data_IF_831058926930
#
_entry.id   IF_831058926930
#
_cell.length_a   1.000
_cell.length_b   1.000
_cell.length_c   1.000
_cell.angle_alpha   90.00
_cell.angle_beta   90.00
_cell.angle_gamma   90.00
#
_symmetry.space_group_name_H-M   'P 1'
#
loop_
_entity.id
_entity.type
_entity.pdbx_description
1 polymer ?
#
# COMPACT_ATOMS: atom_id res chain seq x y z
N UNK A 1 12.45 16.02 -12.99
CA UNK A 1 14.10 16.87 -12.81
C UNK A 1 13.82 16.37 -10.90
N UNK A 2 15.48 16.21 -10.69
CA UNK A 2 15.33 15.72 -9.52
C UNK A 2 16.90 16.55 -8.64
N UNK A 3 16.80 17.22 -7.49
CA UNK A 3 17.33 18.09 -6.74
C UNK A 3 18.04 17.63 -4.93
N UNK A 4 18.75 17.25 -4.58
CA UNK A 4 19.33 17.32 -2.94
C UNK A 4 18.94 18.64 -2.90
N UNK A 5 17.82 18.76 -1.57
CA UNK A 5 17.78 19.87 -0.39
C UNK A 5 18.32 19.12 0.89
N UNK A 6 20.01 19.13 1.44
CA UNK A 6 20.29 18.67 2.41
C UNK A 6 20.11 17.05 2.63
N UNK A 7 19.56 16.04 3.65
CA UNK A 7 19.26 14.87 4.08
C UNK A 7 17.96 14.50 3.43
N UNK A 8 17.04 15.21 2.11
CA UNK A 8 16.06 14.84 1.51
C UNK A 8 16.39 14.48 -0.09
N UNK A 9 15.52 13.21 -0.64
CA UNK A 9 15.37 12.67 -2.14
C UNK A 9 14.08 13.92 -1.96
N UNK A 10 14.42 14.43 -2.96
CA UNK A 10 12.46 14.99 -3.56
C UNK A 10 12.31 14.65 -5.01
N UNK A 11 10.97 14.04 -4.53
CA UNK A 11 10.39 13.33 -6.09
C UNK A 11 9.27 13.84 -6.44
N UNK A 12 9.24 14.26 -7.89
CA UNK A 12 7.80 14.55 -8.53
C UNK A 12 6.42 13.75 -8.49
N UNK A 13 5.60 13.89 -8.13
CA UNK A 13 4.18 12.92 -8.81
C UNK A 13 3.47 13.91 -9.01
N UNK A 14 2.71 13.23 -10.16
CA UNK A 14 1.36 13.77 -10.51
C UNK A 14 0.40 13.83 -9.71
N UNK A 15 -0.35 14.77 -9.20
CA UNK A 15 -1.38 14.96 -8.72
C UNK A 15 -2.78 14.68 -9.48
N UNK A 16 -2.46 13.09 -8.94
CA UNK A 16 -4.06 12.44 -9.45
C UNK A 16 -5.62 12.50 -9.30
N UNK A 17 -5.80 13.43 -10.93
CA UNK A 17 -6.90 13.89 -10.80
C UNK A 17 -7.73 12.75 -9.85
N UNK A 18 -9.08 12.38 -9.04
CA UNK A 18 -9.69 12.10 -8.78
C UNK A 18 -10.47 11.16 -9.57
N UNK A 19 -11.39 11.13 -11.12
CA UNK A 19 -11.68 10.46 -11.64
C UNK A 19 -11.58 8.95 -11.36
N UNK A 20 -12.80 8.26 -11.23
CA UNK A 20 -12.91 6.89 -11.12
C UNK A 20 -12.64 6.63 -12.68
N UNK A 21 -11.42 5.70 -13.25
CA UNK A 21 -11.55 5.24 -14.38
C UNK A 21 -11.89 4.38 -14.28
N UNK A 22 -12.49 3.50 -14.91
CA UNK A 22 -12.53 1.85 -15.15
C UNK A 22 -11.79 1.06 -14.88
N UNK A 23 -11.30 0.03 -14.51
CA UNK A 23 -10.44 -0.92 -14.78
C UNK A 23 -10.58 -2.34 -15.81
N UNK A 24 -10.61 -2.56 -17.02
CA UNK A 24 -10.84 -3.42 -17.74
C UNK A 24 -9.50 -4.00 -18.91
N UNK A 25 -9.18 -5.41 -19.01
CA UNK A 25 -8.44 -5.62 -20.03
C UNK A 25 -6.73 -5.46 -19.69
N UNK A 26 -5.97 -4.53 -19.98
CA UNK A 26 -4.62 -4.48 -19.92
C UNK A 26 -4.38 -3.97 -18.80
N UNK A 27 -4.93 -3.07 -18.43
CA UNK A 27 -4.98 -2.58 -16.77
C UNK A 27 -5.00 -3.42 -15.63
N UNK A 28 -5.65 -4.54 -15.83
CA UNK A 28 -5.88 -5.61 -15.04
C UNK A 28 -4.75 -6.35 -15.15
N UNK A 29 -4.39 -7.03 -16.25
CA UNK A 29 -2.83 -7.86 -16.57
C UNK A 29 -2.18 -7.39 -16.16
N UNK A 30 -1.44 -6.30 -16.47
CA UNK A 30 -0.43 -5.20 -15.96
C UNK A 30 -0.55 -5.26 -14.20
N UNK A 31 -1.46 -4.95 -13.57
CA UNK A 31 -1.13 -5.16 -12.12
C UNK A 31 -1.12 -6.46 -11.61
N UNK A 32 -2.17 -7.59 -12.27
CA UNK A 32 -1.75 -8.81 -11.97
C UNK A 32 0.01 -9.16 -12.29
N UNK A 33 0.30 -8.63 -13.23
CA UNK A 33 1.91 -8.80 -13.17
C UNK A 33 3.04 -8.24 -12.04
N UNK A 34 2.36 -7.19 -11.89
CA UNK A 34 2.84 -6.25 -10.73
C UNK A 34 2.49 -6.80 -9.62
N UNK A 35 1.65 -7.61 -9.31
CA UNK A 35 1.28 -8.30 -7.43
C UNK A 35 2.27 -9.71 -7.74
N UNK A 36 2.30 -10.00 -8.88
CA UNK A 36 3.56 -11.69 -9.32
C UNK A 36 4.85 -10.84 -8.75
N UNK A 37 5.15 -9.46 -9.91
CA UNK A 37 6.75 -9.40 -9.13
C UNK A 37 6.75 -9.06 -7.77
N UNK A 38 5.60 -8.46 -7.31
CA UNK A 38 5.66 -7.96 -5.47
C UNK A 38 6.25 -8.94 -4.71
N UNK A 39 4.92 -10.35 -5.38
CA UNK A 39 5.61 -11.44 -4.58
C UNK A 39 7.09 -11.72 -4.36
N UNK A 40 7.65 -11.45 -5.34
CA UNK A 40 9.39 -11.88 -5.32
C UNK A 40 9.88 -10.76 -5.00
N UNK A 41 9.54 -9.34 -4.89
CA UNK A 41 10.17 -8.91 -3.97
C UNK A 41 10.24 -8.34 -2.48
N UNK A 42 9.35 -8.81 -1.74
CA UNK A 42 9.04 -9.29 -0.43
C UNK A 42 9.31 -10.53 0.59
N UNK A 43 8.90 -11.35 -0.78
CA UNK A 43 9.20 -12.74 -0.31
C UNK A 43 8.39 -13.21 0.47
N UNK A 44 7.96 -14.56 0.56
CA UNK A 44 7.00 -15.44 1.08
C UNK A 44 7.31 -15.90 2.87
N UNK A 45 8.61 -15.74 3.09
CA UNK A 45 9.62 -16.14 4.30
C UNK A 45 9.15 -14.78 5.19
N UNK A 46 8.29 -14.01 4.64
CA UNK A 46 8.33 -12.96 5.73
C UNK A 46 6.77 -12.54 5.97
N UNK A 47 5.90 -12.51 7.01
CA UNK A 47 4.44 -12.44 7.24
C UNK A 47 4.26 -10.96 6.80
N UNK A 48 3.63 -10.47 5.39
CA UNK A 48 3.03 -9.51 5.10
C UNK A 48 1.43 -9.52 4.12
N UNK A 49 0.49 -8.35 4.34
CA UNK A 49 -0.34 -8.53 3.41
C UNK A 49 -1.00 -7.56 2.18
N UNK A 50 -1.25 -8.05 1.57
CA UNK A 50 -2.00 -6.23 0.89
C UNK A 50 -3.13 -5.74 1.26
N UNK A 51 -3.58 -4.72 1.37
CA UNK A 51 -4.09 -3.49 1.53
C UNK A 51 -4.74 -2.80 1.24
N UNK A 52 -5.22 -1.89 1.37
CA UNK A 52 -5.78 -0.35 0.99
C UNK A 52 -6.42 -0.69 -0.11
N UNK A 53 -6.61 0.02 -1.72
CA UNK A 53 -7.60 -0.33 -2.94
C UNK A 53 -7.55 -1.42 -3.20
N UNK A 54 -6.41 -2.08 -3.34
CA UNK A 54 -6.26 -2.92 -4.49
C UNK A 54 -6.94 -4.27 -4.11
N UNK A 55 -6.76 -4.62 -2.69
CA UNK A 55 -7.25 -5.59 -1.62
C UNK A 55 -8.64 -5.52 -1.69
N UNK A 56 -9.64 -4.50 -1.92
CA UNK A 56 -10.86 -4.95 -2.79
C UNK A 56 -11.34 -5.81 -3.59
N UNK A 57 -10.97 -5.06 -4.65
CA UNK A 57 -11.56 -5.76 -5.75
C UNK A 57 -10.53 -7.33 -6.23
N UNK A 58 -9.70 -7.32 -5.24
CA UNK A 58 -9.11 -8.95 -5.11
C UNK A 58 -9.56 -9.63 -4.22
N UNK A 59 -10.28 -8.93 -3.45
CA UNK A 59 -11.30 -10.19 -2.59
C UNK A 59 -12.34 -10.26 -2.94
N UNK A 60 -13.32 -9.09 -3.58
CA UNK A 60 -14.62 -9.53 -4.36
C UNK A 60 -14.82 -9.75 -5.93
N UNK A 61 -13.75 -10.50 -6.66
CA UNK A 61 -13.19 -11.05 -7.70
C UNK A 61 -13.38 -10.14 -9.06
N UNK A 62 -13.67 -9.16 -8.53
CA UNK A 62 -14.20 -7.99 -9.84
C UNK A 62 -13.56 -6.76 -9.26
N UNK A 63 -12.48 -6.10 -10.92
CA UNK A 63 -12.00 -4.48 -10.81
C UNK A 63 -12.64 -3.92 -11.50
N UNK A 64 -13.25 -2.66 -10.70
CA UNK A 64 -14.06 -1.69 -10.76
C UNK A 64 -13.51 -0.19 -11.21
N UNK A 65 -11.88 -0.56 -10.49
CA UNK A 65 -10.92 0.57 -10.92
C UNK A 65 -9.52 0.61 -11.44
N UNK A 66 -9.18 1.76 -11.71
CA UNK A 66 -7.46 1.89 -12.12
C UNK A 66 -6.85 1.77 -10.37
N UNK A 67 -5.75 1.27 -10.28
CA UNK A 67 -5.42 1.61 -8.90
C UNK A 67 -3.93 1.72 -9.27
N UNK A 68 -3.28 2.91 -8.67
CA UNK A 68 -2.08 3.47 -8.97
C UNK A 68 -0.81 3.25 -8.26
N UNK A 69 -1.32 2.64 -7.15
CA UNK A 69 -0.80 2.53 -5.62
C UNK A 69 -1.17 0.93 -5.87
N UNK A 70 0.17 0.34 -4.87
CA UNK A 70 -0.38 -0.78 -4.03
C UNK A 70 0.17 -0.94 -2.35
N UNK A 71 -0.88 -0.92 -1.82
CA UNK A 71 -0.44 -0.78 -0.25
C UNK A 71 -0.04 -2.26 0.47
N UNK A 72 1.07 -1.81 1.35
CA UNK A 72 1.13 -3.37 2.08
C UNK A 72 0.92 -3.42 3.81
N UNK A 73 0.80 -4.23 3.98
CA UNK A 73 0.69 -3.79 5.91
C UNK A 73 1.61 -5.42 6.52
N UNK A 74 2.01 -5.00 7.40
CA UNK A 74 2.64 -5.84 8.01
C UNK A 74 2.87 -5.86 9.84
N UNK A 75 2.68 -6.54 10.26
CA UNK A 75 3.40 -6.66 11.94
C UNK A 75 4.90 -5.87 12.74
N UNK A 76 4.57 -5.19 13.32
CA UNK A 76 6.06 -4.28 13.37
C UNK A 76 7.20 -5.58 13.85
N UNK A 77 6.90 -6.76 14.47
CA UNK A 77 7.63 -7.79 14.55
C UNK A 77 8.18 -8.31 13.22
N UNK A 78 7.82 -8.32 12.53
CA UNK A 78 8.10 -8.98 10.83
C UNK A 78 8.84 -7.78 10.04
N UNK A 79 8.58 -6.13 10.14
CA UNK A 79 8.57 -5.31 9.65
C UNK A 79 10.40 -5.07 9.09
N UNK A 80 11.29 -5.39 10.29
CA UNK A 80 13.13 -5.20 10.02
C UNK A 80 13.44 -6.69 8.67
N UNK A 81 12.79 -7.79 8.71
CA UNK A 81 12.80 -8.99 8.09
C UNK A 81 12.64 -8.49 6.73
N UNK A 82 11.30 -8.05 5.73
CA UNK A 82 10.46 -7.01 5.22
C UNK A 82 11.30 -6.02 4.50
N UNK A 83 11.73 -5.30 5.56
CA UNK A 83 12.98 -4.29 4.80
C UNK A 83 14.12 -4.82 4.61
N UNK A 84 14.46 -5.89 4.65
CA UNK A 84 15.37 -6.25 4.14
C UNK A 84 15.51 -7.45 3.46
N UNK A 85 14.11 -7.84 2.25
CA UNK A 85 13.46 -8.40 1.87
C UNK A 85 13.63 -7.40 0.34
N UNK A 86 12.99 -6.03 0.66
CA UNK A 86 12.75 -5.11 0.08
C UNK A 86 14.27 -4.40 -0.75
N UNK A 87 15.08 -4.59 0.22
CA UNK A 87 16.55 -3.90 0.41
C UNK A 87 17.40 -4.89 -0.50
N UNK A 88 17.26 -6.23 -0.76
CA UNK A 88 17.28 -6.94 -1.54
C UNK A 88 17.36 -6.91 -3.15
N UNK A 89 16.26 -6.53 -3.19
CA UNK A 89 15.15 -6.30 -4.17
C UNK A 89 15.81 -4.53 -5.07
N UNK A 90 16.34 -3.92 -4.06
CA UNK A 90 16.90 -2.65 -4.76
C UNK A 90 15.90 -1.69 -4.09
N UNK A 91 14.97 -1.96 -3.65
CA UNK A 91 14.59 -1.05 -2.38
C UNK A 91 14.94 -0.20 -1.21
N UNK A 92 14.37 1.00 -0.89
CA UNK A 92 15.09 1.55 0.46
C UNK A 92 13.80 1.96 0.77
N UNK A 93 14.14 2.12 2.47
CA UNK A 93 12.85 2.63 3.41
C UNK A 93 12.87 4.26 3.54
N UNK A 94 11.52 4.74 3.28
CA UNK A 94 11.37 6.57 3.23
C UNK A 94 10.76 6.85 3.89
N UNK A 95 10.36 7.70 4.56
CA UNK A 95 9.67 8.22 5.49
C UNK A 95 9.47 9.85 4.95
N UNK A 96 7.97 10.20 4.09
CA UNK A 96 7.62 11.43 3.95
C UNK A 96 7.60 12.65 4.66
N UNK A 97 8.76 13.36 5.09
CA UNK A 97 8.59 14.22 5.93
C UNK A 97 7.83 15.76 5.50
N UNK A 98 7.69 16.22 3.96
CA UNK A 98 7.06 17.21 3.52
C UNK A 98 6.60 16.95 2.21
N UNK A 99 4.92 17.61 1.64
CA UNK A 99 4.79 17.62 0.48
C UNK A 99 4.14 18.94 0.72
N UNK A 100 4.24 19.58 -0.75
CA UNK A 100 4.17 20.55 -1.57
C UNK A 100 3.51 20.62 -2.66
N UNK A 101 2.46 21.60 -3.33
CA UNK A 101 1.82 21.51 -4.64
C UNK A 101 2.50 22.50 -5.53
N UNK A 102 3.23 22.22 -6.26
CA UNK A 102 3.66 23.07 -7.53
C UNK A 102 3.00 23.45 -8.65
N UNK A 103 2.05 22.91 -8.89
CA UNK A 103 0.90 23.32 -9.92
C UNK A 103 -0.80 22.52 -9.45
N UNK A 104 -1.27 22.71 -10.33
CA UNK A 104 -3.17 21.49 -9.79
C UNK A 104 -2.61 20.37 -10.48
N UNK A 105 -1.13 19.77 -11.43
CA UNK A 105 -1.33 18.66 -11.42
C UNK A 105 0.27 18.09 -11.59
N UNK A 106 0.91 18.79 -10.56
CA UNK A 106 2.21 18.47 -9.69
C UNK A 106 2.68 18.92 -8.37
N UNK A 107 3.13 17.54 -7.83
CA UNK A 107 3.36 17.80 -6.50
C UNK A 107 4.56 17.43 -5.89
N UNK A 108 5.82 18.15 -5.28
CA UNK A 108 6.94 17.47 -4.32
C UNK A 108 6.46 16.65 -3.13
N UNK A 109 7.23 15.71 -3.06
CA UNK A 109 7.08 15.02 -2.09
C UNK A 109 9.03 15.03 -1.72
N UNK A 110 8.95 14.99 -0.22
CA UNK A 110 10.27 15.27 0.07
C UNK A 110 10.46 13.90 1.29
N UNK A 111 11.34 12.81 0.70
CA UNK A 111 11.63 12.04 1.38
C UNK A 111 12.75 11.50 1.96
N UNK A 112 12.62 11.26 3.43
CA UNK A 112 14.00 10.91 4.38
C UNK A 112 14.51 9.43 3.70
N UNK A 113 15.44 8.72 3.91
CA UNK A 113 15.62 7.24 4.04
C UNK A 113 15.79 7.07 5.44
N UNK A 114 15.30 6.19 6.15
CA UNK A 114 14.90 5.88 7.32
C UNK A 114 15.37 4.13 7.68
N UNK A 115 15.82 3.76 8.94
CA UNK A 115 15.82 2.95 9.34
C UNK A 115 14.66 1.76 9.87
N UNK A 116 14.30 0.86 10.08
CA UNK A 116 12.90 0.15 10.85
C UNK A 116 13.20 0.79 11.98
N UNK A 117 14.09 0.64 12.80
CA UNK A 117 14.28 0.89 14.37
C UNK A 117 13.73 2.67 14.37
N UNK A 118 14.14 3.34 13.42
CA UNK A 118 13.77 4.98 13.31
C UNK A 118 12.03 5.32 13.50
N UNK A 119 11.67 4.24 12.34
CA UNK A 119 9.81 4.58 12.45
C UNK A 119 9.45 3.71 12.94
N UNK A 120 10.19 2.70 14.04
CA UNK A 120 9.23 2.13 15.12
C UNK A 120 9.62 3.01 16.40
N UNK A 121 10.52 3.86 16.46
CA UNK A 121 11.00 4.64 17.93
C UNK A 121 10.23 5.68 17.67
N UNK A 122 10.03 6.48 16.71
CA UNK A 122 10.00 7.85 16.39
C UNK A 122 8.19 7.53 16.33
N UNK A 123 7.78 6.81 15.51
CA UNK A 123 6.00 6.61 15.07
C UNK A 123 6.52 7.28 13.79
N UNK A 124 7.23 7.00 13.18
CA UNK A 124 6.99 7.77 11.94
C UNK A 124 6.05 6.99 11.44
N UNK A 125 5.28 8.17 10.32
CA UNK A 125 4.01 7.74 9.17
C UNK A 125 4.68 7.93 8.10
N UNK A 126 3.63 7.50 7.15
CA UNK A 126 4.02 7.88 5.68
C UNK A 126 5.18 7.61 5.10
N UNK A 127 5.55 5.78 5.71
CA UNK A 127 6.65 4.96 5.25
C UNK A 127 5.93 4.12 4.22
N UNK A 128 7.32 4.34 3.14
CA UNK A 128 7.62 4.01 1.35
C UNK A 128 8.64 2.87 1.30
N UNK A 129 8.27 1.59 0.69
CA UNK A 129 9.30 1.12 -0.26
C UNK A 129 9.44 2.46 -1.46
N UNK A 130 10.28 2.96 -1.40
CA UNK A 130 11.34 3.43 -2.76
C UNK A 130 12.25 2.70 -3.86
N UNK A 131 11.66 2.31 -4.59
CA UNK A 131 12.60 1.40 -5.96
C UNK A 131 14.00 2.67 -5.93
N UNK A 132 15.10 1.46 -6.04
CA UNK A 132 16.74 2.45 -6.26
C UNK A 132 17.07 1.97 -7.39
N UNK A 133 17.44 3.28 -8.43
CA UNK A 133 18.28 2.93 -8.82
C UNK A 133 20.01 2.26 -8.60
N UNK A 134 20.94 2.10 -10.04
CA UNK A 134 22.26 1.28 -9.53
C UNK A 134 23.34 2.43 -8.66
N UNK A 135 22.47 3.52 -8.49
CA UNK A 135 23.51 4.52 -7.68
C UNK A 135 23.04 4.77 -6.08
N UNK A 136 21.55 3.82 -6.08
CA UNK A 136 21.11 3.80 -4.54
C UNK A 136 20.06 5.17 -4.59
N UNK A 137 19.72 5.50 -5.89
CA UNK A 137 18.39 6.53 -5.43
C UNK A 137 17.29 6.09 -6.23
N UNK A 138 16.23 6.92 -4.95
CA UNK A 138 14.73 6.67 -5.69
C UNK A 138 14.37 6.93 -6.98
N UNK A 139 14.18 5.89 -8.01
CA UNK A 139 13.35 6.13 -9.15
C UNK A 139 12.41 7.01 -9.14
N UNK A 140 11.98 7.60 -10.31
CA UNK A 140 10.73 8.39 -10.32
C UNK A 140 10.19 8.12 -11.71
N UNK A 141 9.63 7.09 -11.99
CA UNK A 141 8.90 6.99 -13.33
C UNK A 141 7.50 6.57 -13.27
N UNK A 142 6.78 6.99 -12.11
CA UNK A 142 5.67 6.77 -11.78
C UNK A 142 5.01 5.55 -12.13
N UNK A 143 5.75 4.29 -11.55
CA UNK A 143 5.26 2.96 -11.70
C UNK A 143 4.87 2.30 -10.51
N UNK A 144 3.83 1.43 -11.19
CA UNK A 144 2.64 1.27 -9.49
C UNK A 144 4.11 0.22 -8.97
N UNK A 145 4.89 0.00 -8.96
CA UNK A 145 6.12 -1.20 -8.26
C UNK A 145 7.30 0.04 -7.91
N UNK A 146 7.54 1.55 -8.36
CA UNK A 146 8.11 2.32 -8.14
C UNK A 146 8.45 2.73 -6.75
N UNK A 147 7.21 2.65 -6.05
CA UNK A 147 6.71 3.00 -4.99
C UNK A 147 5.94 2.02 -4.15
N UNK A 148 5.99 1.59 -3.03
CA UNK A 148 4.97 0.63 -2.06
C UNK A 148 4.54 1.53 -0.94
N UNK A 149 3.71 1.75 -0.27
CA UNK A 149 2.86 2.44 0.94
C UNK A 149 3.22 1.21 2.10
N UNK A 150 3.82 1.63 2.97
CA UNK A 150 3.95 0.47 3.98
C UNK A 150 3.01 0.97 5.24
N UNK A 151 2.09 0.14 5.77
CA UNK A 151 1.46 0.16 7.21
C UNK A 151 1.85 -0.83 7.77
N UNK A 152 2.18 0.01 9.56
CA UNK A 152 2.66 -1.19 10.05
C UNK A 152 1.12 -1.38 10.85
N UNK A 153 1.12 -2.57 11.73
CA UNK A 153 0.21 -2.89 12.60
C UNK A 153 1.29 -3.76 13.73
N UNK A 154 0.55 -3.53 14.79
CA UNK A 154 0.62 -3.86 16.11
C UNK A 154 0.04 -4.46 16.60
N UNK A 155 0.04 -5.66 17.64
CA UNK A 155 -0.45 -6.40 18.46
C UNK A 155 -1.17 -6.11 19.67
N UNK A 156 -2.57 -5.99 20.03
CA UNK A 156 -2.66 -5.52 21.04
C UNK A 156 -4.21 -6.78 21.56
N UNK A 157 -3.75 -7.82 22.37
CA UNK A 157 -3.63 -8.93 22.62
C UNK A 157 -4.80 -9.33 21.34
N UNK A 158 -6.02 -10.06 21.29
CA UNK A 158 -6.51 -10.59 20.12
C UNK A 158 -6.53 -9.94 18.69
N UNK A 159 -6.32 -8.57 18.98
CA UNK A 159 -6.27 -7.52 18.07
C UNK A 159 -5.05 -7.08 17.10
N UNK A 160 -5.28 -6.98 16.03
CA UNK A 160 -4.60 -6.02 14.94
C UNK A 160 -4.82 -4.81 14.97
N UNK A 161 -3.89 -3.68 15.90
CA UNK A 161 -4.35 -2.14 15.75
C UNK A 161 -3.02 -1.71 14.21
N UNK A 162 -3.87 -0.83 13.71
CA UNK A 162 -2.97 0.09 12.16
C UNK A 162 -3.71 1.10 12.90
N UNK A 163 -2.60 2.20 12.44
CA UNK A 163 -2.60 3.69 11.84
C UNK A 163 -2.75 4.39 13.13
N UNK A 164 -1.27 3.90 13.81
CA UNK A 164 -1.69 4.12 15.50
C UNK A 164 -2.42 3.81 16.54
N UNK A 165 -3.50 2.72 16.06
CA UNK A 165 -4.62 3.08 17.34
C UNK A 165 -5.97 2.99 16.56
N UNK A 166 -6.14 3.52 15.64
CA UNK A 166 -6.68 4.15 14.96
C UNK A 166 -8.24 3.03 14.11
N UNK A 167 -7.50 1.56 13.95
CA UNK A 167 -8.33 0.84 13.50
C UNK A 167 -7.80 -0.03 14.47
N UNK A 168 -8.99 -1.32 14.93
CA UNK A 168 -8.59 -2.19 14.96
C UNK A 168 -9.33 -3.39 14.72
N UNK A 169 -8.92 -4.76 14.64
CA UNK A 169 -9.02 -5.99 13.87
C UNK A 169 -9.03 -7.44 14.35
N UNK A 170 -9.42 -8.07 14.47
CA UNK A 170 -9.67 -9.59 15.46
C UNK A 170 -8.18 -10.29 14.26
N UNK A 171 -7.00 -10.64 15.12
CA UNK A 171 -6.21 -11.02 14.23
C UNK A 171 -6.18 -12.20 14.04
N UNK A 172 -7.36 -13.04 14.56
CA UNK A 172 -7.42 -14.32 14.06
C UNK A 172 -8.30 -14.53 12.56
N UNK A 173 -9.23 -12.58 12.17
CA UNK A 173 -9.99 -12.80 10.84
C UNK A 173 -9.21 -12.98 9.40
N UNK A 174 -8.87 -14.28 8.93
CA UNK A 174 -8.31 -14.10 7.56
C UNK A 174 -8.98 -13.19 6.80
N UNK A 175 -8.42 -12.77 6.05
CA UNK A 175 -8.81 -11.93 4.83
C UNK A 175 -8.57 -13.58 3.72
N UNK A 176 -9.19 -12.88 1.80
CA UNK A 176 -8.94 -13.17 0.80
C UNK A 176 -7.34 -13.80 0.70
N UNK A 177 -7.10 -14.93 0.42
CA UNK A 177 -6.03 -15.51 -0.30
C UNK A 177 -5.92 -15.00 -1.95
N UNK A 178 -5.04 -14.23 -2.12
CA UNK A 178 -4.66 -14.11 -3.92
C UNK A 178 -3.20 -14.98 -4.46
N UNK A 179 -3.83 -15.58 -5.50
CA UNK A 179 -3.04 -16.26 -5.80
C UNK A 179 -2.40 -15.86 -7.22
N UNK A 180 -0.83 -15.56 -6.92
CA UNK A 180 -0.14 -14.80 -8.09
C UNK A 180 -0.20 -15.77 -9.24
N UNK A 181 0.25 -14.46 -10.59
CA UNK A 181 0.79 -15.29 -12.19
C UNK A 181 1.84 -16.93 -11.39
N UNK A 182 2.45 -17.06 -10.62
CA UNK A 182 3.44 -17.85 -10.24
C UNK A 182 2.72 -19.02 -9.10
N UNK A 183 1.82 -18.79 -8.64
CA UNK A 183 1.32 -19.33 -7.68
C UNK A 183 1.48 -18.94 -6.41
N UNK A 184 2.48 -18.07 -6.32
CA UNK A 184 2.48 -17.63 -4.60
C UNK A 184 1.11 -17.03 -4.27
N UNK A 185 1.16 -17.53 -2.50
CA UNK A 185 -0.15 -16.89 -1.98
C UNK A 185 0.42 -15.71 -1.13
N UNK A 186 -0.53 -14.33 -1.54
CA UNK A 186 -0.69 -13.28 -1.09
C UNK A 186 -1.41 -13.38 -0.02
N UNK A 187 -1.81 -13.35 1.47
CA UNK A 187 -2.64 -12.46 1.98
C UNK A 187 -2.97 -11.46 1.68
N UNK A 188 -4.52 -10.80 1.81
CA UNK A 188 -5.53 -9.59 1.46
C UNK A 188 -6.17 -9.40 2.81
N UNK A 189 -5.64 -7.85 3.24
CA UNK A 189 -6.83 -7.60 4.54
C UNK A 189 -8.37 -7.65 4.27
N UNK A 190 -8.85 -8.34 5.68
CA UNK A 190 -10.46 -8.27 5.72
C UNK A 190 -11.04 -7.18 5.40
N UNK A 191 -12.43 -7.31 3.91
CA UNK A 191 -12.88 -6.49 3.38
C UNK A 191 -13.45 -5.27 4.94
N UNK A 192 -14.03 -5.97 5.73
CA UNK A 192 -14.13 -5.14 7.11
C UNK A 192 -13.39 -3.97 7.61
N UNK A 193 -12.18 -4.44 7.47
CA UNK A 193 -11.02 -3.59 7.80
C UNK A 193 -10.72 -2.85 6.45
N UNK A 194 -10.99 -2.86 5.91
CA UNK A 194 -10.79 -1.73 4.18
C UNK A 194 -12.19 -0.77 4.49
N UNK A 195 -13.53 -1.65 5.12
CA UNK A 195 -14.63 -0.41 5.06
C UNK A 195 -14.13 0.76 5.90
N UNK A 196 -13.83 -0.06 7.58
CA UNK A 196 -13.79 1.19 8.61
C UNK A 196 -12.42 2.09 7.99
N UNK A 197 -11.27 1.61 7.18
CA UNK A 197 -10.56 2.54 6.97
C UNK A 197 -10.75 3.79 6.04
N UNK A 198 -11.87 3.31 5.04
CA UNK A 198 -12.34 4.01 3.98
C UNK A 198 -13.49 4.95 4.49
N UNK A 199 -14.53 4.38 5.71
CA UNK A 199 -15.44 5.34 5.73
C UNK A 199 -15.25 6.69 6.58
N UNK A 200 -13.61 7.00 7.49
CA UNK A 200 -13.08 7.53 7.85
C UNK A 200 -12.44 8.46 7.19
N UNK A 201 -12.45 8.33 5.46
CA UNK A 201 -11.65 9.37 4.94
C UNK A 201 -13.01 10.03 4.43
N UNK A 202 -11.98 11.28 2.93
CA UNK A 202 -12.71 11.96 2.87
C UNK A 202 -12.65 12.39 1.28
N UNK A 203 -12.17 11.52 0.70
CA UNK A 203 -11.29 11.37 -0.76
C UNK A 203 -12.80 11.05 -1.54
N UNK A 204 -12.94 11.33 -2.74
CA UNK A 204 -13.90 10.33 -3.39
C UNK A 204 -13.54 10.00 -4.30
N UNK A 205 -11.87 8.79 -4.33
CA UNK A 205 -12.37 7.77 -4.38
C UNK A 205 -11.76 6.49 -3.01
N UNK A 206 -11.64 7.04 -1.95
CA UNK A 206 -12.24 6.38 -0.54
C UNK A 206 -13.79 6.43 -0.29
N UNK A 207 -14.66 7.46 -0.65
CA UNK A 207 -16.07 7.11 -0.77
C UNK A 207 -16.75 6.20 -1.76
N UNK A 208 -15.88 6.25 -2.69
CA UNK A 208 -16.85 5.27 -4.17
C UNK A 208 -15.89 3.84 -3.97
N UNK A 209 -15.22 3.58 -2.89
CA UNK A 209 -14.89 2.23 -2.35
C UNK A 209 -15.34 1.86 -1.59
N UNK A 210 -15.74 2.85 -0.61
CA UNK A 210 -16.55 2.73 0.71
C UNK A 210 -18.13 2.45 0.22
N UNK A 211 -18.51 2.85 -0.72
CA UNK A 211 -20.08 2.49 -1.14
C UNK A 211 -20.30 0.85 -2.17
N UNK A 212 -18.79 0.41 -2.78
CA UNK A 212 -18.99 -0.81 -2.83
C UNK A 212 -18.63 -1.79 -1.67
N UNK A 213 -17.97 -1.25 -0.90
CA UNK A 213 -18.00 -2.48 0.03
C UNK A 213 -19.42 -2.60 1.12
N UNK A 214 -19.73 -1.16 0.91
CA UNK A 214 -21.27 -1.31 1.86
C UNK A 214 -22.47 -2.31 1.16
N UNK A 215 -22.03 -2.20 -0.38
CA UNK A 215 -23.29 -2.72 -1.25
C UNK A 215 -22.83 -4.54 -0.97
N UNK A 216 -21.70 -4.88 -1.16
CA UNK A 216 -21.39 -5.69 -0.94
C UNK A 216 -21.84 -6.24 0.37
N UNK A 217 -21.73 -6.09 1.50
CA UNK A 217 -22.20 -6.66 3.26
C UNK A 217 -23.66 -6.48 3.35
N UNK A 218 -24.38 -5.28 2.62
CA UNK A 218 -26.14 -5.89 2.24
C UNK A 218 -25.92 -6.98 1.69
N UNK A 219 -25.69 -7.19 0.65
CA UNK A 219 -26.11 -8.31 -0.53
C UNK A 219 -25.95 -9.43 0.44
N UNK A 220 -24.41 -9.78 1.12
CA UNK A 220 -24.22 -11.20 1.75
C UNK A 220 -24.94 -11.13 2.87
N UNK A 221 -25.35 -10.36 3.55
CA UNK A 221 -26.13 -10.74 4.83
C UNK A 221 -28.03 -11.11 4.44
N UNK A 222 -28.14 -10.96 2.93
CA UNK A 222 -29.77 -11.34 2.30
C UNK A 222 -29.42 -12.45 1.79
N UNK A 223 -27.66 -13.63 1.70
CA UNK A 223 -27.21 -14.60 1.04
C UNK A 223 -27.74 -15.42 2.30
N UNK A 224 -27.44 -15.17 3.35
CA UNK A 224 -27.01 -16.18 4.56
C UNK A 224 -28.67 -15.60 5.43
#
# INVERSE_FOLDING_TARGET
MKFKLGNYEVMTSPVFPKKIENAYGEETDKLKRDLDELSRILGQDVEWCLTGGVAIPLTLGSFYRIHRTIDVAVDESNFGALVSKARESNYGLFSRRFMTKVSSSLKLDFYREVLPEEVLKENLHHVKFLRLDKFGKPVNNNFRLDSLDVFLDHTEGEELVSDCGRFRIPRFRRGATYSTLSGVRINVRPLEYLAQVKEKRNSDIDKHDFLILSSYFVTDKVRK
#
